data_IF_883593605214
#
_entry.id   IF_883593605214
#
_cell.length_a   1.000
_cell.length_b   1.000
_cell.length_c   1.000
_cell.angle_alpha   90.00
_cell.angle_beta   90.00
_cell.angle_gamma   90.00
#
_symmetry.space_group_name_H-M   'P 1'
#
loop_
_entity.id
_entity.type
_entity.pdbx_description
1 polymer ?
#
# COMPACT_ATOMS: atom_id res chain seq x y z
N UNK A 1 -19.24 -6.31 21.08
CA UNK A 1 -19.17 -5.90 19.54
C UNK A 1 -19.59 -7.10 18.86
N UNK A 2 -20.64 -6.68 17.60
CA UNK A 2 -20.93 -8.36 17.01
C UNK A 2 -20.25 -8.41 15.47
N UNK A 3 -20.01 -9.79 15.52
CA UNK A 3 -18.73 -10.07 14.40
C UNK A 3 -19.86 -9.38 13.18
N UNK A 4 -18.80 -8.74 11.89
CA UNK A 4 -19.70 -8.33 10.79
C UNK A 4 -20.34 -9.97 10.30
N UNK A 5 -21.44 -10.03 9.91
CA UNK A 5 -22.05 -11.04 8.51
C UNK A 5 -21.49 -10.67 7.56
N UNK A 6 -21.12 -11.83 6.90
CA UNK A 6 -20.53 -12.02 5.50
C UNK A 6 -21.39 -11.11 4.33
N UNK A 7 -23.02 -10.36 4.44
CA UNK A 7 -23.35 -8.97 3.84
C UNK A 7 -22.52 -8.42 4.23
N UNK A 8 -22.36 -8.14 5.48
CA UNK A 8 -22.11 -6.53 5.81
C UNK A 8 -20.53 -6.41 5.62
N UNK A 9 -19.73 -7.54 5.05
CA UNK A 9 -18.15 -7.32 5.17
C UNK A 9 -17.97 -7.15 3.12
N UNK A 10 -19.15 -7.81 2.76
CA UNK A 10 -19.12 -7.44 1.18
C UNK A 10 -19.45 -5.83 0.78
N UNK A 11 -20.51 -5.58 1.76
CA UNK A 11 -21.16 -4.31 1.32
C UNK A 11 -19.70 -3.34 1.94
N UNK A 12 -19.09 -3.73 2.55
CA UNK A 12 -18.28 -2.84 3.48
C UNK A 12 -17.13 -2.51 2.31
N UNK A 13 -16.23 -3.29 1.50
CA UNK A 13 -15.21 -3.69 0.40
C UNK A 13 -16.02 -2.82 -0.49
N UNK A 14 -17.30 -3.05 -1.00
CA UNK A 14 -17.64 -2.95 -2.68
C UNK A 14 -18.40 -1.13 -2.22
N UNK A 15 -18.11 -0.73 -0.68
CA UNK A 15 -18.64 0.73 -0.44
C UNK A 15 -17.09 1.29 -0.37
N UNK A 16 -15.95 0.97 0.02
CA UNK A 16 -14.72 1.38 0.22
C UNK A 16 -13.99 1.96 -1.23
N UNK A 17 -14.07 0.29 -1.96
CA UNK A 17 -13.63 0.62 -3.25
C UNK A 17 -14.26 1.89 -4.25
N UNK A 18 -15.76 1.65 -4.07
CA UNK A 18 -16.51 2.57 -4.83
C UNK A 18 -15.99 4.16 -4.42
N UNK A 19 -16.10 4.86 -3.08
CA UNK A 19 -15.61 5.42 -2.25
C UNK A 19 -14.29 6.09 -2.90
N UNK A 20 -12.95 5.02 -3.44
CA UNK A 20 -12.18 5.41 -3.09
C UNK A 20 -12.32 5.97 -4.98
N UNK A 21 -12.49 5.29 -5.70
CA UNK A 21 -12.69 5.21 -7.06
C UNK A 21 -13.73 7.00 -7.09
N UNK A 22 -14.19 7.54 -6.71
CA UNK A 22 -15.01 8.70 -6.34
C UNK A 22 -13.65 9.65 -6.02
N UNK A 23 -13.45 9.67 -5.31
CA UNK A 23 -12.20 10.33 -4.37
C UNK A 23 -11.20 10.72 -5.50
N UNK A 24 -10.76 9.71 -5.98
CA UNK A 24 -9.67 9.87 -7.08
C UNK A 24 -10.14 10.19 -8.20
N UNK A 25 -11.42 9.85 -8.91
CA UNK A 25 -12.08 10.33 -10.23
C UNK A 25 -12.70 12.34 -9.77
N UNK A 26 -12.83 12.29 -8.81
CA UNK A 26 -13.47 13.61 -8.65
C UNK A 26 -13.04 14.93 -7.93
N UNK A 27 -11.73 13.88 -7.10
CA UNK A 27 -10.79 14.93 -6.44
C UNK A 27 -9.59 14.77 -6.65
N UNK A 28 -9.02 13.80 -6.44
CA UNK A 28 -7.35 13.51 -6.54
C UNK A 28 -6.97 13.69 -8.10
N UNK A 29 -7.38 13.29 -9.18
CA UNK A 29 -7.14 13.78 -10.21
C UNK A 29 -6.97 15.15 -10.35
N UNK A 30 -8.86 15.49 -9.93
CA UNK A 30 -8.81 16.97 -11.18
C UNK A 30 -8.46 18.38 -10.28
N UNK A 31 -8.72 18.28 -8.70
CA UNK A 31 -8.49 19.03 -7.79
C UNK A 31 -6.64 19.00 -7.29
N UNK A 32 -6.29 17.86 -6.97
CA UNK A 32 -4.65 17.54 -6.74
C UNK A 32 -3.61 17.88 -7.70
N UNK A 33 -4.13 17.15 -9.28
CA UNK A 33 -3.88 17.46 -10.34
C UNK A 33 -2.58 15.79 -9.93
N UNK A 34 -3.46 14.72 -9.88
CA UNK A 34 -2.16 13.65 -9.70
C UNK A 34 -2.29 12.61 -11.24
N UNK A 35 -1.24 12.97 -11.20
CA UNK A 35 -0.97 12.00 -12.55
C UNK A 35 -0.62 10.59 -12.66
N UNK A 36 0.10 10.22 -11.77
CA UNK A 36 0.23 8.61 -11.35
C UNK A 36 0.37 8.56 -9.89
N UNK A 37 -0.17 7.58 -9.62
CA UNK A 37 -0.34 6.74 -8.77
C UNK A 37 -0.43 5.15 -8.76
N UNK A 38 -0.02 4.72 -7.27
CA UNK A 38 -0.25 3.64 -7.12
C UNK A 38 0.05 3.36 -5.22
N UNK A 39 -1.18 2.36 -5.19
CA UNK A 39 -1.66 1.98 -3.92
C UNK A 39 -2.13 0.52 -3.98
N UNK A 40 -2.16 0.06 -2.66
CA UNK A 40 -2.23 -1.37 -2.15
C UNK A 40 -3.10 -1.27 -0.92
N UNK A 41 -4.23 -2.34 -1.35
CA UNK A 41 -5.21 -2.65 -0.35
C UNK A 41 -4.24 -3.35 0.82
N UNK A 42 -4.10 -3.05 2.53
CA UNK A 42 -4.28 -4.05 3.80
C UNK A 42 -4.97 -4.23 4.51
N UNK A 43 -5.18 -5.51 5.55
CA UNK A 43 -6.16 -5.35 6.52
C UNK A 43 -5.03 -5.69 7.61
N UNK A 44 -5.23 -4.73 8.45
CA UNK A 44 -4.86 -4.76 9.72
C UNK A 44 -5.22 -5.39 10.74
N UNK A 45 -5.03 -5.70 11.98
CA UNK A 45 -6.05 -6.42 13.29
C UNK A 45 -7.44 -5.92 13.20
N UNK A 46 -8.19 -7.05 13.18
CA UNK A 46 -10.14 -6.71 13.48
C UNK A 46 -10.35 -6.56 12.36
N UNK A 47 -9.45 -6.35 10.95
CA UNK A 47 -9.91 -6.76 9.75
C UNK A 47 -10.10 -4.76 9.28
N UNK A 48 -9.26 -4.36 9.52
CA UNK A 48 -9.34 -2.44 9.66
C UNK A 48 -8.46 -2.49 8.27
N UNK A 49 -9.38 -2.33 6.89
CA UNK A 49 -8.53 -2.47 5.56
C UNK A 49 -8.22 -0.63 5.59
N UNK A 50 -6.84 -0.96 5.57
CA UNK A 50 -6.27 0.40 4.98
C UNK A 50 -6.27 0.83 3.47
N UNK A 51 -5.22 1.16 2.66
CA UNK A 51 -4.62 2.15 1.79
C UNK A 51 -3.48 2.55 1.64
N UNK A 52 -2.14 2.12 1.62
CA UNK A 52 -0.64 2.39 1.62
C UNK A 52 -0.75 2.67 -0.30
N UNK A 53 -0.35 3.85 -0.08
CA UNK A 53 0.28 4.53 -1.96
C UNK A 53 0.74 5.16 -1.86
N UNK A 54 1.17 5.98 -3.22
CA UNK A 54 1.85 7.39 -3.63
C UNK A 54 0.96 7.92 -4.81
N UNK A 55 1.24 9.01 -4.25
CA UNK A 55 0.55 9.89 -5.35
C UNK A 55 1.98 11.46 -6.18
N UNK A 56 1.83 11.06 -7.16
CA UNK A 56 2.47 12.03 -7.50
C UNK A 56 1.70 13.12 -8.96
N UNK A 57 1.73 14.23 -8.25
CA UNK A 57 1.20 15.61 -8.27
C UNK A 57 1.65 16.49 -9.38
N UNK A 58 1.11 16.80 -10.22
CA UNK A 58 1.64 18.06 -11.25
C UNK A 58 2.18 19.03 -10.37
N UNK A 59 3.33 19.12 -10.95
CA UNK A 59 3.93 20.91 -10.34
C UNK A 59 4.29 21.29 -9.29
N UNK A 60 5.00 19.09 -8.53
CA UNK A 60 5.07 18.98 -7.31
C UNK A 60 6.52 19.65 -7.04
N UNK A 61 7.01 20.13 -5.95
CA UNK A 61 8.33 20.44 -5.99
C UNK A 61 9.57 19.62 -5.98
N UNK A 62 10.73 19.70 -6.46
CA UNK A 62 11.97 18.57 -6.75
C UNK A 62 12.18 18.20 -5.23
N UNK A 63 11.53 17.29 -4.32
CA UNK A 63 12.33 17.12 -2.81
C UNK A 63 13.73 16.40 -2.97
N UNK A 64 13.86 15.68 -4.20
CA UNK A 64 15.32 15.42 -4.45
C UNK A 64 16.58 16.20 -4.78
N UNK A 65 16.37 17.32 -5.13
CA UNK A 65 16.88 18.86 -5.24
C UNK A 65 17.77 19.09 -4.18
N UNK A 66 17.10 18.46 -2.87
CA UNK A 66 16.97 19.28 -1.98
C UNK A 66 17.93 18.71 -0.93
N UNK A 67 18.70 19.46 -0.37
CA UNK A 67 19.56 19.16 0.81
C UNK A 67 19.51 19.08 2.08
N UNK A 68 18.29 18.12 2.25
CA UNK A 68 17.69 17.86 3.56
C UNK A 68 18.54 17.48 4.65
N UNK A 69 19.74 17.12 4.80
CA UNK A 69 21.28 16.63 5.32
C UNK A 69 21.56 18.13 6.20
N UNK A 70 20.99 19.02 5.72
CA UNK A 70 21.54 20.40 6.16
C UNK A 70 20.92 20.98 7.62
N UNK A 71 19.63 20.48 7.56
CA UNK A 71 18.72 20.94 8.87
C UNK A 71 18.90 19.90 9.84
N UNK A 72 19.44 18.73 9.88
CA UNK A 72 20.38 18.09 10.74
C UNK A 72 21.56 18.23 11.44
N UNK A 73 22.22 19.31 10.89
CA UNK A 73 23.44 20.21 11.26
C UNK A 73 23.06 21.72 11.66
N UNK A 74 23.44 21.53 13.37
CA UNK A 74 22.72 23.42 14.02
C UNK A 74 23.23 24.03 13.51
N UNK A 75 24.66 23.75 13.52
CA UNK A 75 25.87 24.78 12.09
C UNK A 75 25.67 24.78 11.03
N UNK A 76 25.21 24.19 10.13
CA UNK A 76 25.27 24.37 8.80
C UNK A 76 24.81 25.77 8.41
N UNK A 77 25.70 26.56 7.73
CA UNK A 77 24.82 27.30 6.71
C UNK A 77 24.56 27.15 6.12
N UNK A 78 22.85 27.39 5.32
CA UNK A 78 22.39 27.41 4.20
C UNK A 78 22.80 28.02 3.15
N UNK A 79 23.01 27.08 2.06
CA UNK A 79 22.98 28.22 0.83
C UNK A 79 21.54 29.08 0.11
N UNK A 80 21.87 30.18 -0.10
CA UNK A 80 20.32 30.52 -0.63
C UNK A 80 19.72 29.95 -1.60
N UNK A 81 20.05 29.45 -2.24
CA UNK A 81 19.44 28.57 -3.47
C UNK A 81 18.67 27.14 -2.51
N UNK A 82 19.29 27.03 -1.56
CA UNK A 82 18.83 25.81 -0.78
C UNK A 82 17.45 26.52 0.14
N UNK A 83 17.96 27.31 0.67
CA UNK A 83 16.92 27.73 1.35
C UNK A 83 15.49 28.37 0.90
N UNK A 84 16.01 28.73 -0.58
CA UNK A 84 15.13 28.84 -1.97
C UNK A 84 14.00 28.12 -2.36
N UNK A 85 14.65 26.94 -2.26
CA UNK A 85 14.44 25.58 -2.72
C UNK A 85 13.32 25.00 -1.48
N UNK A 86 13.84 24.96 -0.08
CA UNK A 86 13.08 24.72 0.75
C UNK A 86 11.70 25.15 0.94
N UNK A 87 11.91 27.14 0.84
CA UNK A 87 11.00 28.24 1.04
C UNK A 87 10.03 27.31 0.00
N UNK A 88 9.76 27.23 -1.27
CA UNK A 88 9.24 26.86 -2.41
C UNK A 88 8.16 25.55 -1.94
N UNK A 89 9.15 24.51 -1.40
CA UNK A 89 8.62 23.21 -0.67
C UNK A 89 7.74 23.72 0.17
N UNK A 90 8.02 23.98 1.26
CA UNK A 90 7.23 24.26 2.50
C UNK A 90 5.81 25.07 1.94
N UNK A 91 5.93 26.10 0.99
CA UNK A 91 4.32 26.99 0.74
C UNK A 91 3.92 26.32 -0.27
N UNK A 92 4.26 25.03 -1.21
CA UNK A 92 3.82 24.31 -1.92
C UNK A 92 2.88 23.22 -0.94
N UNK A 93 3.52 22.65 -0.03
CA UNK A 93 3.13 21.64 0.35
C UNK A 93 1.97 22.12 1.38
N UNK A 94 2.28 23.06 2.13
CA UNK A 94 1.79 23.79 3.00
C UNK A 94 -0.01 24.34 2.76
N UNK A 95 -0.46 24.12 1.16
CA UNK A 95 -1.56 24.52 0.80
C UNK A 95 -2.40 22.99 0.49
N UNK A 96 -1.52 22.15 0.65
CA UNK A 96 -2.04 20.92 0.27
C UNK A 96 -2.38 20.10 1.74
N UNK A 97 -1.43 20.27 2.17
CA UNK A 97 -2.06 19.20 3.73
C UNK A 97 -2.00 20.38 5.12
N UNK A 98 -2.89 20.01 5.58
CA UNK A 98 -2.58 20.70 6.97
C UNK A 98 -3.29 19.52 8.07
N UNK A 99 -2.91 19.97 9.52
CA UNK A 99 -2.98 18.99 10.44
C UNK A 99 -4.09 19.98 11.28
N UNK A 100 -4.79 21.19 10.60
CA UNK A 100 -5.81 22.00 11.60
C UNK A 100 -7.18 20.95 11.58
N UNK A 101 -7.87 21.27 13.32
CA UNK A 101 -8.83 21.18 13.63
C UNK A 101 -9.69 22.04 13.68
N UNK A 102 -10.95 22.59 12.89
CA UNK A 102 -11.64 23.62 13.58
C UNK A 102 -12.29 23.66 14.95
N UNK A 103 -12.13 22.14 15.73
CA UNK A 103 -12.43 22.25 17.10
C UNK A 103 -11.05 21.45 17.59
N UNK A 104 -10.00 22.33 17.92
CA UNK A 104 -8.59 21.97 18.74
C UNK A 104 -8.81 21.12 19.82
N UNK A 105 -8.26 19.94 20.17
CA UNK A 105 -8.10 19.50 21.79
C UNK A 105 -7.44 20.61 22.39
N UNK A 106 -8.68 21.15 23.55
CA UNK A 106 -7.62 22.00 24.38
C UNK A 106 -7.23 21.44 25.61
N UNK A 107 -7.17 20.98 25.99
CA UNK A 107 -6.75 19.72 27.06
C UNK A 107 -4.99 19.99 27.02
N UNK A 108 -4.59 21.04 27.86
CA UNK A 108 -3.20 20.78 28.12
C UNK A 108 -2.72 20.20 28.90
N UNK A 109 -3.47 19.16 29.67
CA UNK A 109 -2.70 17.79 30.42
C UNK A 109 -3.16 16.58 29.71
N UNK A 110 -3.82 16.46 28.54
CA UNK A 110 -3.41 15.23 27.83
C UNK A 110 -2.15 14.97 28.13
N UNK A 111 -1.27 14.04 28.59
CA UNK A 111 0.24 13.48 28.37
C UNK A 111 0.77 13.70 26.90
N UNK A 112 1.23 14.78 26.46
CA UNK A 112 2.15 14.28 25.47
C UNK A 112 2.49 12.98 24.93
N UNK A 113 1.94 12.48 23.76
CA UNK A 113 2.11 11.16 23.54
C UNK A 113 4.02 12.07 23.55
N UNK A 114 4.67 11.16 23.44
CA UNK A 114 6.33 11.58 23.91
C UNK A 114 7.12 11.74 22.61
N UNK A 115 8.09 12.02 22.26
CA UNK A 115 8.53 12.35 21.17
C UNK A 115 8.27 10.82 20.29
N UNK A 116 7.39 11.31 19.31
CA UNK A 116 7.32 10.06 18.36
C UNK A 116 8.27 8.78 18.27
N UNK A 117 7.92 7.51 18.76
CA UNK A 117 9.19 6.66 18.99
C UNK A 117 10.58 6.69 17.84
N UNK A 118 9.74 7.20 16.64
CA UNK A 118 10.55 6.87 15.25
C UNK A 118 10.89 8.86 14.67
N UNK A 119 11.05 9.78 15.72
CA UNK A 119 12.34 10.33 15.66
C UNK A 119 13.31 9.98 15.54
N UNK A 120 13.80 9.30 14.93
CA UNK A 120 15.16 8.50 14.30
C UNK A 120 16.17 9.64 13.55
N UNK A 121 16.04 10.94 14.08
CA UNK A 121 16.76 12.49 13.39
C UNK A 121 16.44 12.35 12.22
N UNK A 122 15.34 11.64 11.39
CA UNK A 122 14.78 11.89 9.75
C UNK A 122 14.13 13.61 9.79
N UNK A 123 14.78 14.20 8.84
CA UNK A 123 13.73 15.45 8.05
C UNK A 123 12.63 15.07 7.90
N UNK A 124 11.45 15.64 8.33
CA UNK A 124 9.77 15.45 8.00
C UNK A 124 9.18 16.64 7.13
N UNK A 125 8.46 17.13 6.92
CA UNK A 125 7.47 18.21 6.72
C UNK A 125 6.59 18.14 7.54
N UNK A 126 6.67 19.21 8.42
CA UNK A 126 5.28 19.19 9.44
C UNK A 126 4.43 20.50 8.70
N UNK A 127 2.79 19.94 8.67
CA UNK A 127 2.51 20.92 8.17
C UNK A 127 1.68 22.12 9.06
N UNK A 128 0.92 23.32 9.45
CA UNK A 128 0.65 24.11 10.19
C UNK A 128 -0.78 23.38 10.97
N UNK A 129 -0.72 23.10 12.17
CA UNK A 129 -0.93 22.07 13.16
C UNK A 129 -1.56 22.55 14.46
N UNK A 130 -2.85 22.78 15.37
CA UNK A 130 -3.16 23.22 15.96
C UNK A 130 -4.02 22.29 16.96
N UNK A 131 -3.82 20.89 16.60
CA UNK A 131 -4.26 19.85 17.46
C UNK A 131 -3.46 18.56 17.32
N UNK A 132 -2.49 18.28 18.40
CA UNK A 132 -1.65 17.47 18.61
C UNK A 132 -1.58 15.93 18.25
N UNK A 133 -2.95 15.53 18.04
CA UNK A 133 -3.43 14.37 17.67
C UNK A 133 -4.28 13.95 16.30
N UNK A 134 -3.71 15.02 15.41
CA UNK A 134 -4.47 15.33 13.85
C UNK A 134 -3.06 14.72 12.85
N UNK A 135 -3.70 13.36 12.21
CA UNK A 135 -2.72 13.30 11.29
C UNK A 135 -2.85 14.22 10.16
N UNK A 136 -2.02 14.58 9.76
CA UNK A 136 -1.73 15.38 8.48
C UNK A 136 -2.72 14.61 7.08
N UNK A 137 -3.47 15.55 6.88
CA UNK A 137 -4.54 15.63 5.89
C UNK A 137 -4.98 16.55 4.75
N UNK A 138 -5.70 16.36 3.93
CA UNK A 138 -6.00 17.11 2.32
C UNK A 138 -7.44 17.18 2.67
N UNK A 139 -7.66 18.67 3.02
CA UNK A 139 -9.34 18.83 3.08
C UNK A 139 -10.23 18.05 2.41
N UNK A 140 -10.16 18.46 0.92
CA UNK A 140 -10.70 18.13 0.08
C UNK A 140 -10.96 16.47 0.21
N UNK A 141 -9.56 15.84 0.21
CA UNK A 141 -9.69 14.71 -0.02
C UNK A 141 -10.41 13.85 1.52
N UNK A 142 -10.37 14.39 2.40
CA UNK A 142 -10.99 13.80 3.79
C UNK A 142 -12.52 13.45 3.33
N UNK A 143 -12.99 14.96 2.75
CA UNK A 143 -14.57 15.22 2.65
C UNK A 143 -15.21 14.09 1.37
N UNK A 144 -14.30 13.70 0.33
CA UNK A 144 -14.46 12.34 -0.47
C UNK A 144 -14.20 11.49 -0.24
N UNK A 145 -13.08 11.09 0.92
CA UNK A 145 -12.81 9.82 0.79
C UNK A 145 -13.76 9.55 2.53
N UNK A 146 -14.12 10.17 3.28
CA UNK A 146 -14.71 9.69 4.46
C UNK A 146 -14.07 8.85 5.45
N UNK A 147 -12.84 8.80 5.80
CA UNK A 147 -12.16 8.24 6.34
C UNK A 147 -10.55 8.72 6.65
N UNK A 148 -10.12 7.93 8.10
CA UNK A 148 -8.88 8.92 8.47
C UNK A 148 -7.60 8.51 6.89
N UNK A 149 -6.41 9.73 7.14
CA UNK A 149 -5.85 9.91 6.18
C UNK A 149 -4.24 10.10 6.96
N UNK A 150 -3.61 9.52 6.65
CA UNK A 150 -1.74 9.83 6.92
C UNK A 150 -1.35 10.63 5.58
N UNK A 151 -1.04 11.54 5.09
CA UNK A 151 -0.79 12.53 3.92
C UNK A 151 0.13 13.17 4.28
N UNK A 152 1.51 12.40 3.61
CA UNK A 152 2.82 12.84 3.67
C UNK A 152 3.23 13.45 2.33
N UNK A 153 4.67 14.44 1.81
CA UNK A 153 4.95 14.37 1.22
C UNK A 153 6.37 13.67 1.51
N UNK A 154 7.05 13.33 0.42
CA UNK A 154 8.36 11.80 0.01
C UNK A 154 9.23 13.07 -0.22
N UNK A 155 10.33 12.93 1.16
CA UNK A 155 11.80 14.07 1.00
C UNK A 155 12.63 13.12 0.34
N UNK A 156 12.63 11.82 -0.48
CA UNK A 156 13.55 11.29 -0.64
C UNK A 156 13.20 10.24 -1.90
N UNK A 157 13.99 9.88 -2.64
CA UNK A 157 13.64 8.78 -3.86
C UNK A 157 13.87 7.16 -2.85
N UNK A 158 14.45 7.48 -1.96
CA UNK A 158 14.66 6.00 -1.30
C UNK A 158 13.48 5.87 -0.06
N UNK A 159 13.28 7.54 0.29
CA UNK A 159 11.97 7.25 1.44
C UNK A 159 10.72 6.14 0.27
N UNK A 160 10.88 7.02 -0.91
CA UNK A 160 9.45 6.18 -1.61
C UNK A 160 10.18 4.72 -1.65
N UNK A 161 11.15 4.41 -2.31
CA UNK A 161 11.35 3.14 -2.89
C UNK A 161 11.15 2.31 -1.19
N UNK A 162 12.22 2.45 -0.04
CA UNK A 162 11.81 2.06 0.85
C UNK A 162 10.33 1.54 1.30
N UNK A 163 9.16 2.85 0.98
CA UNK A 163 7.90 2.50 1.71
C UNK A 163 7.26 1.42 0.56
N UNK A 164 7.65 1.72 -0.85
CA UNK A 164 6.93 0.40 -1.80
C UNK A 164 7.72 -0.09 -1.69
N UNK A 165 8.52 -1.06 -0.92
CA UNK A 165 9.10 -2.74 -0.99
C UNK A 165 9.08 -2.81 0.21
N UNK A 166 8.76 -1.90 1.08
CA UNK A 166 7.84 -2.76 2.92
C UNK A 166 6.23 -2.75 2.64
N UNK A 167 5.95 -2.49 1.79
CA UNK A 167 4.44 -2.75 1.42
C UNK A 167 4.27 -3.45 0.19
N UNK A 168 5.03 -3.52 -0.58
CA UNK A 168 4.88 -4.89 -1.63
C UNK A 168 5.56 -6.12 -1.03
N UNK A 169 6.49 -5.76 -0.05
CA UNK A 169 7.36 -7.41 0.32
C UNK A 169 7.05 -7.69 1.86
N UNK A 170 5.83 -6.80 2.48
CA UNK A 170 5.07 -7.27 3.73
C UNK A 170 4.51 -8.38 3.65
N UNK A 171 4.88 -9.15 4.31
CA UNK A 171 5.06 -11.11 4.77
C UNK A 171 3.43 -11.02 5.32
N UNK A 172 2.38 -11.86 4.74
CA UNK A 172 1.64 -12.23 5.28
C UNK A 172 2.25 -13.28 6.77
N UNK A 173 0.97 -12.33 7.72
CA UNK A 173 1.29 -12.76 9.47
C UNK A 173 0.51 -13.66 9.44
N UNK A 174 0.72 -14.85 9.91
CA UNK A 174 0.97 -15.95 10.95
C UNK A 174 0.84 -17.32 9.33
N UNK A 175 1.20 -17.31 8.67
CA UNK A 175 1.79 -17.90 7.71
C UNK A 175 2.76 -18.92 7.96
N UNK A 176 2.52 -20.60 7.88
CA UNK A 176 3.58 -20.98 8.34
C UNK A 176 5.05 -21.07 7.28
N UNK A 177 6.00 -21.26 7.67
CA UNK A 177 6.99 -20.97 6.89
C UNK A 177 6.92 -22.19 5.37
N UNK A 178 7.17 -21.72 4.17
CA UNK A 178 6.93 -22.48 2.55
C UNK A 178 7.47 -24.18 3.32
N UNK A 179 8.73 -24.48 4.15
CA UNK A 179 9.31 -25.29 3.99
C UNK A 179 8.03 -26.49 5.25
N UNK A 180 8.06 -25.92 6.18
CA UNK A 180 7.00 -26.67 7.43
C UNK A 180 5.63 -26.90 7.03
N UNK A 181 5.21 -25.43 5.65
CA UNK A 181 4.04 -25.99 5.24
C UNK A 181 4.27 -27.64 3.89
N UNK A 182 5.46 -27.59 3.33
CA UNK A 182 5.89 -28.67 2.49
C UNK A 182 5.95 -30.50 3.59
N UNK A 183 6.69 -29.81 4.19
CA UNK A 183 7.26 -31.23 4.89
C UNK A 183 5.00 -31.97 5.23
N UNK A 184 4.65 -30.90 6.31
CA UNK A 184 3.55 -31.11 6.73
C UNK A 184 2.47 -31.98 5.47
N UNK A 185 2.38 -31.01 4.03
CA UNK A 185 1.66 -31.78 2.91
C UNK A 185 2.44 -33.21 2.27
N UNK A 186 3.25 -33.37 2.27
CA UNK A 186 4.68 -34.61 2.00
C UNK A 186 4.05 -35.86 3.36
N UNK A 187 4.29 -35.45 4.65
CA UNK A 187 3.92 -36.34 5.14
C UNK A 187 2.49 -37.21 5.83
N UNK A 188 1.70 -36.11 4.80
CA UNK A 188 0.19 -36.72 4.65
C UNK A 188 -0.14 -37.06 3.55
N UNK A 189 0.78 -37.48 2.54
CA UNK A 189 0.43 -38.08 1.63
C UNK A 189 0.69 -39.43 1.37
N UNK A 190 -0.21 -40.32 1.61
CA UNK A 190 -0.03 -41.53 2.01
C UNK A 190 0.18 -42.16 0.27
N UNK A 191 1.42 -43.41 0.45
CA UNK A 191 1.79 -43.71 -0.75
C UNK A 191 2.37 -43.01 -2.29
N UNK A 192 2.21 -43.38 -3.17
CA UNK A 192 2.82 -43.02 -4.67
C UNK A 192 1.82 -41.36 -4.78
N UNK A 193 1.62 -40.74 -4.46
CA UNK A 193 1.38 -39.31 -4.42
C UNK A 193 1.89 -38.86 -5.75
N UNK A 194 0.85 -38.59 -6.48
CA UNK A 194 1.39 -37.26 -7.80
C UNK A 194 1.95 -35.63 -7.17
N UNK A 195 2.98 -35.66 -7.81
CA UNK A 195 3.86 -34.00 -8.10
C UNK A 195 1.93 -33.22 -7.76
N UNK A 196 1.45 -33.37 -8.78
CA UNK A 196 0.03 -32.13 -9.17
C UNK A 196 -0.79 -32.23 -7.62
N UNK A 197 -1.07 -33.70 -7.34
CA UNK A 197 -1.59 -33.83 -5.64
C UNK A 197 -0.98 -33.52 -5.00
N UNK A 198 0.43 -33.22 -4.65
CA UNK A 198 0.96 -32.50 -3.49
C UNK A 198 0.81 -31.17 -4.02
N UNK A 199 0.68 -30.48 -4.87
CA UNK A 199 0.94 -28.67 -5.26
C UNK A 199 -0.87 -28.67 -4.88
N UNK A 200 -1.66 -29.41 -5.41
CA UNK A 200 -2.86 -29.22 -5.34
C UNK A 200 -3.61 -28.63 -3.00
N UNK A 201 -2.75 -30.21 -3.04
CA UNK A 201 -2.59 -30.17 -1.69
C UNK A 201 -2.03 -28.92 -0.46
N UNK A 202 -1.14 -28.61 -1.62
CA UNK A 202 -0.08 -27.34 -1.03
C UNK A 202 -0.96 -26.05 -1.07
N UNK A 203 -1.66 -25.60 -2.21
CA UNK A 203 -2.51 -24.81 -2.29
C UNK A 203 -3.40 -24.24 -1.27
N UNK A 204 -3.92 -25.77 -1.26
CA UNK A 204 -5.04 -25.48 0.05
C UNK A 204 -4.68 -25.37 1.33
N UNK A 205 -3.88 -26.19 1.54
CA UNK A 205 -3.04 -25.82 2.95
C UNK A 205 -2.76 -24.01 3.13
N UNK A 206 -1.85 -23.43 2.32
CA UNK A 206 -1.43 -22.32 1.85
C UNK A 206 -2.50 -21.36 2.17
N UNK A 207 -4.11 -21.74 1.06
CA UNK A 207 -5.37 -21.33 1.46
C UNK A 207 -5.66 -20.85 3.25
N UNK A 208 -5.28 -22.16 3.78
CA UNK A 208 -6.39 -22.85 4.96
C UNK A 208 -5.74 -22.06 6.07
N UNK A 209 -4.53 -21.78 6.26
CA UNK A 209 -3.51 -22.02 7.36
C UNK A 209 -3.07 -20.37 7.80
N UNK A 210 -3.83 -19.50 6.61
CA UNK A 210 -3.71 -17.97 6.73
C UNK A 210 -5.08 -17.80 7.61
N UNK A 211 -5.17 -16.48 8.38
CA UNK A 211 -6.19 -15.63 8.99
C UNK A 211 -6.79 -15.01 8.46
N UNK A 212 -7.67 -14.94 8.48
CA UNK A 212 -8.16 -13.78 6.91
C UNK A 212 -9.49 -13.16 8.19
N UNK A 213 -9.19 -11.74 8.16
CA UNK A 213 -10.42 -11.12 8.23
C UNK A 213 -12.05 -10.77 7.15
N UNK A 214 -12.79 -11.06 7.82
CA UNK A 214 -14.28 -11.04 6.97
C UNK A 214 -14.08 -10.45 5.48
N UNK A 215 -13.44 -8.59 5.96
CA UNK A 215 -13.29 -7.94 5.31
C UNK A 215 -12.47 -8.03 4.32
N UNK A 216 -11.03 -8.63 4.73
CA UNK A 216 -10.44 -9.08 3.37
C UNK A 216 -11.09 -10.43 2.33
N UNK A 217 -11.24 -11.46 3.15
CA UNK A 217 -12.15 -12.49 2.67
C UNK A 217 -13.27 -11.65 1.65
N UNK A 218 -14.35 -10.74 1.89
CA UNK A 218 -15.00 -10.06 1.19
C UNK A 218 -14.65 -9.52 0.26
N UNK A 219 -12.96 -8.91 0.24
CA UNK A 219 -12.63 -8.26 -0.68
C UNK A 219 -12.09 -9.50 -1.96
N UNK A 220 -11.07 -10.84 -1.54
CA UNK A 220 -10.95 -11.02 -2.45
C UNK A 220 -12.15 -12.32 -2.92
N UNK A 221 -13.06 -12.34 -2.40
CA UNK A 221 -14.46 -13.06 -3.29
C UNK A 221 -14.82 -12.30 -4.04
N UNK A 222 -14.79 -10.86 -3.74
CA UNK A 222 -15.61 -9.56 -4.45
C UNK A 222 -14.42 -9.51 -5.99
N UNK A 223 -13.17 -10.39 -6.08
CA UNK A 223 -12.06 -9.76 -7.11
C UNK A 223 -11.65 -8.49 -7.37
N UNK A 224 -11.94 -7.60 -6.33
CA UNK A 224 -11.02 -6.40 -6.00
C UNK A 224 -9.65 -6.55 -6.20
N UNK A 225 -8.83 -5.96 -7.37
CA UNK A 225 -7.03 -6.46 -7.10
C UNK A 225 -7.07 -5.67 -5.92
N UNK A 226 -5.88 -6.30 -5.42
CA UNK A 226 -5.46 -5.59 -4.38
C UNK A 226 -4.10 -4.18 -4.42
N UNK A 227 -3.67 -4.63 -5.46
CA UNK A 227 -3.15 -2.99 -5.71
C UNK A 227 -3.46 -2.89 -7.33
N UNK A 228 -3.27 -1.26 -7.10
CA UNK A 228 -3.37 -0.73 -8.68
C UNK A 228 -2.51 0.60 -8.82
N UNK A 229 -2.22 0.39 -9.80
CA UNK A 229 -1.64 1.54 -10.37
C UNK A 229 -1.55 2.01 -11.89
N UNK A 230 -1.70 3.65 -11.98
CA UNK A 230 -1.65 4.59 -13.33
C UNK A 230 -0.86 3.50 -13.85
N UNK A 231 0.25 2.76 -14.06
CA UNK A 231 1.15 2.21 -15.21
C UNK A 231 1.04 0.82 -15.44
N UNK A 232 1.30 0.41 -16.60
CA UNK A 232 1.52 -1.62 -16.46
C UNK A 232 3.10 -1.91 -16.08
N UNK A 233 2.60 -2.95 -15.40
CA UNK A 233 3.70 -3.92 -14.75
C UNK A 233 3.94 -4.85 -15.93
N UNK A 234 4.96 -5.20 -16.73
CA UNK A 234 5.31 -6.66 -16.92
C UNK A 234 5.69 -7.15 -15.95
N UNK A 235 5.48 -8.83 -16.05
CA UNK A 235 6.19 -9.97 -15.38
C UNK A 235 7.13 -10.50 -15.87
N UNK A 236 7.95 -10.64 -15.30
CA UNK A 236 9.48 -11.15 -16.30
C UNK A 236 9.74 -12.47 -15.56
N UNK A 237 10.01 -13.30 -16.01
CA UNK A 237 10.95 -14.49 -15.52
C UNK A 237 12.64 -14.30 -15.69
N UNK A 238 13.12 -14.03 -14.44
CA UNK A 238 14.62 -14.12 -14.64
C UNK A 238 15.03 -15.48 -14.18
N UNK A 239 15.86 -15.68 -14.88
CA UNK A 239 16.76 -17.32 -15.07
C UNK A 239 17.71 -17.17 -14.29
N UNK A 240 18.58 -18.05 -13.35
CA UNK A 240 19.54 -18.05 -12.72
C UNK A 240 20.60 -18.19 -13.58
N UNK A 241 20.61 -18.46 -14.54
CA UNK A 241 21.93 -17.67 -15.70
C UNK A 241 22.16 -16.64 -16.15
N UNK A 242 21.06 -15.97 -15.99
CA UNK A 242 20.60 -14.08 -16.30
C UNK A 242 19.68 -14.27 -17.10
N UNK A 243 19.45 -14.93 -17.93
CA UNK A 243 18.10 -14.66 -19.19
C UNK A 243 16.89 -14.27 -18.48
N UNK A 244 16.00 -13.56 -19.40
CA UNK A 244 14.86 -13.50 -19.02
C UNK A 244 14.18 -13.59 -19.89
N UNK A 245 12.51 -13.86 -19.87
CA UNK A 245 11.48 -14.28 -20.54
C UNK A 245 10.22 -13.34 -19.76
N UNK A 246 9.53 -12.71 -20.69
CA UNK A 246 7.73 -12.39 -20.35
C UNK A 246 7.10 -13.12 -20.12
N UNK A 247 6.66 -12.94 -19.20
CA UNK A 247 5.34 -13.88 -18.70
C UNK A 247 4.14 -13.62 -19.24
N UNK A 248 3.34 -14.38 -20.08
CA UNK A 248 2.33 -13.98 -20.65
C UNK A 248 1.31 -13.63 -19.68
N UNK A 249 0.39 -12.77 -20.26
CA UNK A 249 -0.93 -12.27 -19.24
C UNK A 249 -1.74 -12.81 -18.87
N UNK A 250 -3.15 -13.55 -18.13
CA UNK A 250 -3.91 -14.04 -17.85
C UNK A 250 -4.67 -14.43 -19.24
N UNK A 251 -4.52 -13.35 -19.94
CA UNK A 251 -5.44 -13.45 -21.37
C UNK A 251 -4.64 -14.33 -22.67
N UNK A 252 -3.72 -14.47 -22.36
CA UNK A 252 -2.74 -15.51 -23.29
C UNK A 252 -2.89 -16.96 -22.50
N UNK A 253 -2.96 -17.04 -21.65
CA UNK A 253 -3.18 -18.34 -20.94
C UNK A 253 -4.36 -18.70 -21.11
N UNK A 254 -5.59 -18.39 -21.01
CA UNK A 254 -6.77 -18.69 -21.59
C UNK A 254 -7.07 -19.27 -23.46
N UNK A 255 -6.70 -18.35 -24.01
CA UNK A 255 -5.87 -18.85 -25.63
C UNK A 255 -5.41 -20.11 -25.54
N UNK A 256 -4.51 -20.94 -24.96
CA UNK A 256 -3.64 -21.49 -25.49
C UNK A 256 -4.38 -22.79 -24.34
N UNK A 257 -5.50 -22.89 -23.77
CA UNK A 257 -6.02 -23.64 -22.86
C UNK A 257 -6.87 -24.85 -24.15
N UNK A 258 -6.76 -24.88 -24.73
CA UNK A 258 -7.95 -25.35 -25.65
C UNK A 258 -7.29 -26.22 -27.04
N UNK A 259 -6.21 -26.98 -26.96
CA UNK A 259 -6.01 -28.37 -27.41
C UNK A 259 -4.91 -29.08 -27.17
N UNK A 260 -6.00 -30.02 -26.32
CA UNK A 260 -5.15 -31.48 -26.02
C UNK A 260 -6.12 -32.52 -26.74
N UNK A 261 -6.31 -32.83 -28.05
CA UNK A 261 -6.53 -33.75 -28.55
C UNK A 261 -5.96 -35.24 -28.19
N UNK A 262 -6.85 -36.00 -27.72
CA UNK A 262 -7.16 -37.16 -27.30
C UNK A 262 -6.85 -37.94 -28.75
N UNK A 263 -5.49 -38.24 -28.95
CA UNK A 263 -4.75 -39.80 -29.85
C UNK A 263 -4.29 -40.42 -29.23
N UNK A 264 -5.40 -41.65 -28.79
CA UNK A 264 -4.99 -43.38 -29.18
C UNK A 264 -4.39 -43.66 -30.68
N UNK A 265 -3.15 -44.53 -30.10
CA UNK A 265 -2.83 -45.06 -31.49
C UNK A 265 -3.41 -46.63 -31.46
N UNK A 266 -4.00 -47.01 -32.71
CA UNK A 266 -4.11 -47.89 -33.10
C UNK A 266 -3.02 -49.25 -33.11
#
# INVERSE_FOLDING_TARGET
MARPTSTHAKWGQSYKRSRLCMTKKHFMVPLLGVRHFWYCFEWQERGSGHIHGFLWLKDAPKADEIHWDLLKRPDAIIPDEQANMMHQFIEYWSQIITASSPFPCLDDNMPLLGEHPYSKGRVRFEPEHNDRLMNPYNVAMILGWRANIDLKPVLSKEAAINYIAKYASKAEKEAPAFPELLAGVVNEMEGEGTAQLACKKMLNKMLGERTYSAQETAHLLLGIPLVHASTTFQTIYISAEGGFRELGTEEDAMANGGEESDGCPD
#
